data_IF_804958141381
#
_entry.id   IF_804958141381
#
_cell.length_a   1.000
_cell.length_b   1.000
_cell.length_c   1.000
_cell.angle_alpha   90.00
_cell.angle_beta   90.00
_cell.angle_gamma   90.00
#
_symmetry.space_group_name_H-M   'P 1'
#
loop_
_entity.id
_entity.type
_entity.pdbx_description
1 polymer ?
#
# COMPACT_ATOMS: atom_id res chain seq x y z
N UNK A 1 2.60 -31.48 -54.46
CA UNK A 1 1.50 -30.14 -53.85
C UNK A 1 0.68 -31.07 -52.78
N UNK A 2 1.12 -31.60 -51.62
CA UNK A 2 0.47 -32.13 -50.42
C UNK A 2 -0.46 -31.62 -50.23
N UNK A 3 -1.73 -32.55 -50.06
CA UNK A 3 -2.25 -32.48 -49.05
C UNK A 3 -2.84 -31.53 -47.72
N UNK A 4 -3.87 -31.15 -47.35
CA UNK A 4 -4.58 -30.13 -46.25
C UNK A 4 -5.82 -30.90 -45.42
N UNK A 5 -6.04 -30.39 -44.78
CA UNK A 5 -6.89 -31.11 -43.35
C UNK A 5 -6.00 -31.49 -42.03
N UNK A 6 -6.26 -30.51 -41.25
CA UNK A 6 -6.61 -30.70 -40.03
C UNK A 6 -7.43 -30.19 -39.18
N UNK A 7 -8.86 -31.29 -39.21
CA UNK A 7 -9.65 -31.43 -38.12
C UNK A 7 -9.11 -31.24 -36.64
N UNK A 8 -9.70 -30.90 -36.12
CA UNK A 8 -10.57 -31.06 -34.41
C UNK A 8 -10.26 -29.75 -33.46
N UNK A 9 -10.94 -30.06 -32.56
CA UNK A 9 -11.95 -30.90 -32.11
C UNK A 9 -12.75 -29.39 -31.02
N UNK A 10 -14.08 -29.54 -30.59
CA UNK A 10 -14.59 -29.16 -29.48
C UNK A 10 -14.53 -29.72 -28.27
N UNK A 11 -14.39 -29.23 -27.04
CA UNK A 11 -13.88 -29.70 -25.94
C UNK A 11 -15.18 -28.97 -24.94
N UNK A 12 -16.01 -29.69 -24.96
CA UNK A 12 -17.54 -29.72 -23.48
C UNK A 12 -16.74 -29.79 -22.77
N UNK A 13 -16.54 -29.36 -21.27
CA UNK A 13 -16.53 -29.97 -19.95
C UNK A 13 -17.48 -29.59 -19.48
N UNK A 14 -18.90 -30.67 -19.22
CA UNK A 14 -19.48 -30.59 -17.98
C UNK A 14 -18.71 -31.60 -16.95
N UNK A 15 -18.46 -31.23 -15.46
CA UNK A 15 -18.60 -31.81 -14.43
C UNK A 15 -18.89 -30.75 -13.14
N UNK A 16 -20.41 -31.45 -13.14
CA UNK A 16 -20.45 -32.61 -12.07
C UNK A 16 -19.99 -32.61 -10.50
N UNK A 17 -20.81 -32.40 -9.54
CA UNK A 17 -20.65 -32.56 -8.43
C UNK A 17 -20.54 -31.47 -7.12
N UNK A 18 -21.08 -31.50 -6.17
CA UNK A 18 -21.81 -32.42 -5.22
C UNK A 18 -22.60 -31.73 -3.93
N UNK A 19 -24.17 -32.31 -3.53
CA UNK A 19 -24.27 -31.78 -1.90
C UNK A 19 -23.13 -32.07 -0.78
N UNK A 20 -23.50 -31.64 -0.13
CA UNK A 20 -23.41 -31.79 1.25
C UNK A 20 -23.95 -30.47 2.62
N UNK A 21 -25.05 -31.30 3.10
CA UNK A 21 -25.58 -30.75 4.43
C UNK A 21 -24.66 -30.04 5.96
N UNK A 22 -25.49 -29.29 6.21
CA UNK A 22 -25.65 -29.07 8.09
C UNK A 22 -24.18 -29.54 8.86
N UNK A 23 -24.14 -29.13 9.59
CA UNK A 23 -24.28 -28.89 10.83
C UNK A 23 -24.77 -27.78 11.87
N UNK A 24 -25.83 -27.60 12.28
CA UNK A 24 -25.83 -27.28 13.28
C UNK A 24 -25.70 -27.53 15.13
N UNK A 25 -24.52 -27.36 15.62
CA UNK A 25 -24.35 -27.46 17.51
C UNK A 25 -24.66 -26.63 18.06
N UNK A 26 -25.90 -26.65 18.62
CA UNK A 26 -26.09 -25.70 19.57
C UNK A 26 -25.55 -26.52 20.87
N UNK A 27 -24.75 -25.79 21.73
CA UNK A 27 -24.09 -25.99 22.93
C UNK A 27 -24.69 -24.98 24.08
N UNK A 28 -25.62 -25.19 24.53
CA UNK A 28 -25.63 -25.33 26.08
C UNK A 28 -25.25 -24.48 26.84
N UNK A 29 -26.16 -23.86 27.39
CA UNK A 29 -26.17 -22.75 28.64
C UNK A 29 -25.95 -23.83 29.87
N UNK A 30 -25.04 -23.77 31.07
CA UNK A 30 -24.54 -24.15 32.32
C UNK A 30 -24.69 -22.96 33.28
N UNK A 31 -25.50 -23.19 34.26
CA UNK A 31 -25.95 -22.34 35.24
C UNK A 31 -24.88 -22.43 36.14
N UNK A 32 -25.54 -21.04 36.83
CA UNK A 32 -24.73 -20.50 38.22
C UNK A 32 -24.71 -21.69 38.93
N UNK A 33 -23.45 -21.40 40.35
CA UNK A 33 -24.22 -21.13 41.66
C UNK A 33 -23.70 -20.78 42.40
N UNK A 34 -24.90 -20.24 43.08
CA UNK A 34 -24.79 -19.11 44.42
C UNK A 34 -23.55 -19.65 45.20
N UNK A 35 -22.96 -18.90 46.23
CA UNK A 35 -23.01 -17.37 46.61
C UNK A 35 -22.05 -16.79 47.89
N UNK A 36 -21.38 -15.79 47.84
CA UNK A 36 -20.56 -15.71 48.95
C UNK A 36 -21.02 -14.08 48.66
N UNK A 37 -21.80 -14.13 49.92
CA UNK A 37 -21.77 -12.41 50.71
C UNK A 37 -20.41 -12.14 51.50
N UNK A 38 -20.18 -11.14 51.27
CA UNK A 38 -19.41 -9.94 52.36
C UNK A 38 -19.45 -8.66 52.26
N UNK A 39 -20.28 -8.07 53.22
CA UNK A 39 -20.55 -6.81 53.47
C UNK A 39 -19.47 -5.79 53.73
N UNK A 40 -18.59 -4.83 53.05
CA UNK A 40 -17.98 -3.63 53.53
C UNK A 40 -18.70 -2.34 52.52
N UNK A 41 -18.74 -1.62 53.30
CA UNK A 41 -19.44 -0.04 53.02
C UNK A 41 -17.95 1.00 52.49
N UNK A 42 -18.40 1.95 51.78
CA UNK A 42 -17.81 3.01 51.60
C UNK A 42 -17.79 3.25 49.98
N UNK A 43 -18.68 3.72 49.54
CA UNK A 43 -18.86 5.35 49.73
C UNK A 43 -17.34 6.16 49.26
N UNK A 44 -17.21 6.22 47.96
CA UNK A 44 -16.92 7.72 47.25
C UNK A 44 -17.48 7.50 45.65
N UNK A 45 -18.37 8.95 45.99
CA UNK A 45 -18.71 9.08 44.54
C UNK A 45 -17.37 9.40 42.90
N UNK A 46 -17.31 9.45 42.17
CA UNK A 46 -17.38 10.29 41.37
C UNK A 46 -17.96 10.10 39.98
N UNK A 47 -18.74 10.25 39.67
CA UNK A 47 -19.33 9.87 38.12
C UNK A 47 -18.35 11.15 36.95
N UNK A 48 -17.71 10.58 35.99
CA UNK A 48 -17.58 11.09 34.71
C UNK A 48 -17.56 10.29 33.84
N UNK A 49 -19.13 9.54 33.39
CA UNK A 49 -19.38 8.86 32.36
C UNK A 49 -19.03 9.76 30.90
N UNK A 50 -17.88 9.76 30.23
CA UNK A 50 -17.71 10.54 28.65
C UNK A 50 -17.92 9.37 27.99
N UNK A 51 -19.27 9.85 27.49
CA UNK A 51 -20.21 9.09 26.35
C UNK A 51 -19.09 9.54 25.32
N UNK A 52 -18.48 8.59 24.54
CA UNK A 52 -17.55 9.21 23.07
C UNK A 52 -18.97 8.08 22.33
N UNK A 53 -19.43 9.36 21.42
CA UNK A 53 -20.23 8.80 20.51
C UNK A 53 -19.75 8.66 19.54
N UNK A 54 -19.88 7.09 19.25
CA UNK A 54 -19.52 6.19 18.15
C UNK A 54 -19.37 6.97 16.90
N UNK A 55 -18.76 8.19 16.22
CA UNK A 55 -18.81 8.27 15.20
C UNK A 55 -18.61 7.21 14.19
N UNK A 56 -19.77 6.52 13.94
CA UNK A 56 -20.07 5.62 12.58
C UNK A 56 -19.63 6.66 11.44
N UNK A 57 -18.61 6.67 11.24
CA UNK A 57 -18.15 7.01 9.66
C UNK A 57 -18.73 5.96 8.80
N UNK A 58 -19.91 6.38 8.32
CA UNK A 58 -20.48 6.08 6.56
C UNK A 58 -19.83 5.97 5.84
N UNK A 59 -18.63 4.88 5.42
CA UNK A 59 -18.02 4.55 4.26
C UNK A 59 -19.14 4.85 3.09
N UNK A 60 -18.99 4.93 1.85
CA UNK A 60 -20.20 5.42 1.36
C UNK A 60 -19.34 3.86 0.08
N UNK A 61 -20.10 2.85 -0.01
CA UNK A 61 -20.52 1.88 -0.84
C UNK A 61 -20.11 2.22 -2.06
N UNK A 62 -18.76 2.52 -2.42
CA UNK A 62 -18.66 2.91 -3.94
C UNK A 62 -18.65 1.41 -4.95
N UNK A 63 -20.18 0.70 -5.19
CA UNK A 63 -20.47 -0.12 -5.64
C UNK A 63 -20.72 0.08 -7.10
N UNK A 64 -19.80 0.26 -7.94
CA UNK A 64 -20.13 -0.94 -9.05
C UNK A 64 -21.39 -0.73 -10.17
N UNK A 65 -20.87 0.20 -10.89
CA UNK A 65 -21.75 0.96 -11.97
C UNK A 65 -21.51 0.00 -13.19
N UNK A 66 -22.05 -1.26 -13.49
CA UNK A 66 -22.45 -1.81 -14.29
C UNK A 66 -23.14 -1.11 -15.39
N UNK A 67 -22.88 -1.07 -16.22
CA UNK A 67 -23.52 0.02 -17.30
C UNK A 67 -23.79 -1.59 -18.68
N UNK A 68 -25.38 -2.01 -17.79
CA UNK A 68 -26.21 -2.83 -18.71
C UNK A 68 -26.91 -1.95 -19.79
N UNK A 69 -26.25 -1.37 -20.95
CA UNK A 69 -26.83 -0.66 -22.24
C UNK A 69 -27.19 -1.66 -23.44
N UNK A 70 -28.47 -2.68 -23.42
CA UNK A 70 -28.79 -3.00 -24.65
C UNK A 70 -29.44 -2.79 -25.45
N UNK A 71 -29.08 -3.02 -26.42
CA UNK A 71 -29.73 -2.46 -28.17
C UNK A 71 -30.36 -1.58 -28.63
N UNK A 72 -29.69 -1.12 -29.58
CA UNK A 72 -30.63 -0.02 -30.49
C UNK A 72 -30.02 -0.07 -32.02
N UNK A 73 -30.18 -1.28 -32.84
CA UNK A 73 -30.26 -1.56 -33.91
C UNK A 73 -29.92 0.12 -34.88
N UNK A 74 -29.07 0.52 -35.51
CA UNK A 74 -29.32 0.98 -36.81
C UNK A 74 -28.35 1.06 -37.52
N UNK A 75 -28.47 0.41 -38.87
CA UNK A 75 -27.69 0.37 -39.91
C UNK A 75 -27.13 1.43 -40.48
N UNK A 76 -25.83 1.97 -40.69
CA UNK A 76 -25.84 2.65 -42.15
C UNK A 76 -24.17 1.99 -42.68
N UNK A 77 -23.89 1.99 -43.60
CA UNK A 77 -22.67 1.91 -44.44
C UNK A 77 -21.83 2.94 -44.14
N UNK A 78 -20.65 2.68 -44.55
CA UNK A 78 -19.63 3.85 -44.13
C UNK A 78 -18.10 3.43 -44.43
N UNK A 79 -17.88 2.68 -44.88
CA UNK A 79 -15.95 2.86 -45.37
C UNK A 79 -14.99 4.08 -44.40
N UNK A 80 -14.12 3.77 -44.58
CA UNK A 80 -12.83 4.23 -44.70
C UNK A 80 -11.99 3.25 -43.76
N UNK A 81 -10.70 2.70 -44.66
CA UNK A 81 -9.15 2.18 -44.15
C UNK A 81 -8.58 2.93 -44.07
N UNK A 82 -7.61 2.98 -43.11
CA UNK A 82 -6.42 3.24 -42.99
C UNK A 82 -5.30 2.68 -42.31
N UNK A 83 -5.05 1.39 -43.23
CA UNK A 83 -3.68 0.93 -42.50
C UNK A 83 -2.16 1.50 -43.30
N UNK A 84 -1.25 2.15 -42.40
CA UNK A 84 0.25 2.05 -42.77
C UNK A 84 0.98 1.69 -42.35
N UNK A 85 1.13 0.84 -43.07
CA UNK A 85 2.28 -0.16 -42.38
C UNK A 85 3.32 -0.35 -43.81
N UNK A 86 4.59 -0.73 -43.94
CA UNK A 86 5.67 -0.53 -44.13
C UNK A 86 6.70 0.68 -45.06
N UNK A 87 8.06 0.78 -44.33
CA UNK A 87 9.08 -0.54 -43.97
C UNK A 87 10.33 0.50 -44.85
N UNK A 88 11.43 0.03 -44.54
CA UNK A 88 12.40 0.17 -45.29
C UNK A 88 13.95 0.48 -44.38
N UNK A 89 14.89 -0.40 -44.31
CA UNK A 89 15.90 -0.91 -44.79
C UNK A 89 17.00 0.36 -45.36
N UNK A 90 18.07 0.84 -44.38
CA UNK A 90 19.68 0.92 -45.37
C UNK A 90 20.29 0.90 -44.02
N UNK A 91 21.44 -0.51 -44.01
CA UNK A 91 22.88 -0.90 -44.72
C UNK A 91 23.78 0.03 -44.05
N UNK A 92 24.57 -0.22 -43.56
CA UNK A 92 26.20 -0.48 -43.44
C UNK A 92 26.42 0.81 -43.82
N UNK A 93 27.52 1.09 -43.32
CA UNK A 93 28.64 2.48 -43.83
C UNK A 93 29.73 2.73 -42.93
N UNK A 94 31.07 1.82 -42.59
CA UNK A 94 32.31 1.97 -41.97
C UNK A 94 32.70 3.65 -42.63
N UNK A 95 33.27 4.10 -41.45
CA UNK A 95 34.79 5.38 -41.39
C UNK A 95 35.16 6.77 -41.62
N UNK A 96 35.48 7.41 -40.80
CA UNK A 96 36.49 7.82 -41.20
C UNK A 96 36.78 8.98 -40.05
N UNK A 97 38.06 8.76 -38.86
CA UNK A 97 38.32 9.26 -38.22
C UNK A 97 38.98 11.15 -38.78
N UNK A 98 38.53 11.63 -38.71
CA UNK A 98 39.21 13.05 -38.18
C UNK A 98 39.18 13.51 -36.91
N UNK A 99 40.20 14.03 -36.17
CA UNK A 99 40.98 14.74 -35.12
C UNK A 99 40.47 15.90 -34.80
N UNK A 100 39.74 16.73 -34.15
CA UNK A 100 40.24 17.83 -33.93
C UNK A 100 40.74 18.46 -32.45
N UNK A 101 41.58 18.51 -32.21
CA UNK A 101 43.17 18.93 -31.58
C UNK A 101 43.14 20.31 -31.53
N UNK A 102 42.91 20.99 -30.08
CA UNK A 102 43.93 22.48 -29.52
C UNK A 102 42.80 23.59 -29.09
N UNK A 103 42.46 23.45 -27.83
CA UNK A 103 43.48 24.50 -27.12
C UNK A 103 42.78 24.54 -25.51
N UNK A 104 43.15 24.23 -24.40
CA UNK A 104 43.88 24.81 -23.71
C UNK A 104 44.05 26.28 -23.67
N UNK A 105 43.77 26.10 -22.11
CA UNK A 105 43.67 27.55 -21.37
C UNK A 105 43.32 27.21 -19.95
N UNK A 106 44.18 26.96 -19.06
CA UNK A 106 44.47 27.39 -18.20
C UNK A 106 43.41 27.67 -17.01
N UNK A 107 43.46 26.78 -16.07
CA UNK A 107 43.12 27.36 -14.30
C UNK A 107 42.55 27.31 -13.70
N UNK A 108 41.18 26.80 -12.99
CA UNK A 108 40.96 26.62 -11.52
C UNK A 108 41.34 25.36 -11.07
N UNK A 109 41.93 24.81 -10.74
CA UNK A 109 41.77 23.63 -9.40
C UNK A 109 41.19 24.37 -8.51
N UNK A 110 39.96 24.07 -8.55
CA UNK A 110 39.01 24.40 -7.26
C UNK A 110 39.00 23.35 -6.46
N UNK A 111 39.20 23.03 -5.01
CA UNK A 111 39.59 21.83 -4.38
C UNK A 111 38.79 22.05 -3.36
N UNK A 112 37.27 22.33 -3.30
CA UNK A 112 36.36 22.53 -2.46
C UNK A 112 35.09 22.16 -3.03
N UNK A 113 34.83 20.82 -2.73
CA UNK A 113 33.43 19.76 -2.78
C UNK A 113 32.99 18.70 -1.76
N UNK A 114 34.43 18.40 -1.40
CA UNK A 114 34.21 17.23 -0.60
C UNK A 114 34.26 16.97 0.68
N UNK A 115 33.74 18.37 1.13
CA UNK A 115 33.42 18.42 2.48
C UNK A 115 31.79 18.70 2.52
N UNK A 116 31.31 17.69 1.48
CA UNK A 116 29.81 17.72 2.41
C UNK A 116 30.19 16.82 3.22
N UNK A 117 30.60 17.64 4.81
CA UNK A 117 29.75 16.80 5.82
C UNK A 117 28.10 16.70 5.87
N UNK A 118 27.90 15.45 5.67
CA UNK A 118 26.14 14.83 5.99
C UNK A 118 26.36 15.71 7.33
N UNK A 119 25.41 17.00 7.48
CA UNK A 119 24.84 17.43 8.47
C UNK A 119 23.64 16.20 8.37
N UNK A 120 23.98 16.05 9.84
CA UNK A 120 22.34 15.23 10.13
C UNK A 120 21.02 16.20 10.00
N UNK A 121 20.93 16.48 8.93
CA UNK A 121 19.72 17.50 8.55
C UNK A 121 18.80 16.48 9.41
N UNK A 122 18.38 17.10 10.41
CA UNK A 122 16.58 16.32 10.84
C UNK A 122 15.81 15.89 10.02
N UNK A 123 15.73 14.45 10.41
CA UNK A 123 14.61 13.62 9.33
C UNK A 123 13.22 14.15 9.13
N UNK A 124 13.07 14.99 7.66
CA UNK A 124 12.21 16.36 7.38
C UNK A 124 11.14 15.35 7.17
N UNK A 125 9.58 16.18 6.91
CA UNK A 125 8.86 16.50 5.79
C UNK A 125 8.97 15.74 4.70
N UNK A 126 9.49 16.52 4.17
CA UNK A 126 10.11 16.54 2.48
C UNK A 126 10.69 15.58 2.64
N UNK A 127 11.71 14.81 3.38
CA UNK A 127 12.37 13.52 3.26
C UNK A 127 11.79 12.43 3.05
N UNK A 128 10.71 12.30 4.04
CA UNK A 128 9.73 11.30 3.84
C UNK A 128 8.94 10.87 2.68
N UNK A 129 8.56 12.14 2.24
CA UNK A 129 7.79 12.16 1.42
C UNK A 129 8.47 11.55 0.31
N UNK A 130 9.54 12.20 0.03
CA UNK A 130 10.52 11.53 -1.33
C UNK A 130 11.09 10.21 -1.26
N UNK A 131 10.99 9.48 0.13
CA UNK A 131 11.57 8.10 0.35
C UNK A 131 10.13 7.16 -0.26
N UNK A 132 9.20 7.65 -0.41
CA UNK A 132 8.15 6.69 -0.66
C UNK A 132 7.86 6.50 -2.20
N UNK A 133 7.93 5.31 -2.49
CA UNK A 133 7.97 4.48 -3.92
C UNK A 133 6.91 5.14 -4.51
N UNK A 134 7.08 4.94 -6.29
CA UNK A 134 6.22 5.05 -7.14
C UNK A 134 4.83 3.93 -6.72
N UNK A 135 5.00 2.62 -5.94
CA UNK A 135 3.95 2.25 -5.64
C UNK A 135 3.94 2.51 -4.37
N UNK A 136 3.51 3.67 -3.46
CA UNK A 136 3.10 4.06 -1.88
C UNK A 136 3.82 3.39 -1.05
N UNK A 137 5.00 2.68 -1.41
CA UNK A 137 5.77 2.11 0.07
C UNK A 137 6.73 2.58 -0.04
N UNK A 138 7.52 2.49 1.45
CA UNK A 138 8.73 3.03 2.04
C UNK A 138 9.33 2.01 2.38
N UNK A 139 10.74 1.75 1.87
CA UNK A 139 12.04 1.01 2.05
C UNK A 139 13.28 1.50 2.96
N UNK A 140 13.41 2.91 3.23
CA UNK A 140 13.75 3.51 3.87
C UNK A 140 13.99 3.12 5.44
N UNK A 141 14.68 2.08 5.77
CA UNK A 141 14.01 1.83 7.69
C UNK A 141 15.35 2.54 8.39
N UNK A 142 16.49 3.31 8.35
CA UNK A 142 16.66 4.05 9.18
C UNK A 142 15.88 5.18 9.02
N UNK A 143 15.54 5.95 8.08
CA UNK A 143 14.88 7.12 7.73
C UNK A 143 13.82 7.01 8.63
N UNK A 144 13.02 5.73 8.93
CA UNK A 144 11.70 5.76 9.54
C UNK A 144 12.09 6.14 11.11
N UNK A 145 13.17 5.20 11.48
CA UNK A 145 13.19 4.88 12.67
C UNK A 145 14.06 5.93 13.09
N UNK A 146 14.98 6.95 12.54
CA UNK A 146 15.22 7.93 12.96
C UNK A 146 14.17 8.99 13.81
N UNK A 147 13.06 8.76 13.35
CA UNK A 147 12.09 9.73 13.82
C UNK A 147 11.59 8.93 15.56
N UNK A 148 11.54 7.77 15.62
CA UNK A 148 11.65 7.35 16.78
C UNK A 148 12.37 7.74 17.71
N UNK A 149 11.81 7.72 19.41
CA UNK A 149 12.72 7.58 20.35
C UNK A 149 13.84 6.29 20.97
N UNK A 150 12.57 5.43 20.64
CA UNK A 150 12.96 3.87 21.02
C UNK A 150 12.69 3.13 19.58
N UNK A 151 13.47 2.60 18.95
CA UNK A 151 13.36 1.61 17.68
C UNK A 151 12.76 0.03 18.45
N UNK A 152 12.08 0.25 19.65
CA UNK A 152 11.23 -0.90 19.75
C UNK A 152 9.70 -0.90 19.29
N UNK A 153 9.49 -1.85 18.37
CA UNK A 153 8.16 -1.93 18.13
C UNK A 153 7.12 -3.36 18.57
N UNK A 154 6.37 -2.90 19.45
CA UNK A 154 5.68 -4.26 19.91
C UNK A 154 5.62 -5.48 19.23
N UNK A 155 5.76 -6.49 19.71
CA UNK A 155 5.98 -7.78 19.21
C UNK A 155 4.07 -7.91 18.82
N UNK A 156 3.43 -7.90 19.37
CA UNK A 156 2.03 -8.57 19.46
C UNK A 156 1.15 -7.34 17.82
N UNK A 157 2.10 -6.39 17.82
CA UNK A 157 1.64 -5.35 16.75
C UNK A 157 2.34 -6.21 15.33
N UNK A 158 3.78 -6.67 15.84
CA UNK A 158 4.49 -7.07 14.40
C UNK A 158 4.04 -8.40 13.87
N UNK A 159 3.46 -9.54 14.61
CA UNK A 159 2.46 -10.69 15.00
C UNK A 159 1.60 -10.19 14.34
N UNK A 160 0.44 -9.51 14.51
CA UNK A 160 -0.94 -9.00 13.58
C UNK A 160 -0.61 -8.80 12.48
N UNK A 161 0.46 -8.20 11.69
CA UNK A 161 0.65 -7.62 10.83
C UNK A 161 1.12 -9.26 9.48
N UNK A 162 1.74 -9.99 10.79
CA UNK A 162 2.27 -10.80 10.03
C UNK A 162 1.33 -12.03 9.38
N UNK A 163 0.49 -12.25 10.54
CA UNK A 163 -1.01 -13.04 10.13
C UNK A 163 -1.69 -12.38 9.07
N UNK A 164 -2.18 -10.54 8.24
CA UNK A 164 -2.53 -10.14 8.01
C UNK A 164 -2.19 -10.75 6.41
N UNK A 165 -0.79 -10.07 6.31
CA UNK A 165 -0.47 -9.71 5.02
C UNK A 165 -0.66 -11.32 3.91
N UNK A 166 -0.87 -11.24 3.13
CA UNK A 166 -0.95 -12.46 1.98
C UNK A 166 0.56 -12.59 1.69
N UNK A 167 1.35 -11.82 1.43
CA UNK A 167 2.80 -12.14 0.90
C UNK A 167 3.93 -12.24 2.08
N UNK A 168 4.38 -13.10 2.72
CA UNK A 168 5.47 -12.65 3.75
C UNK A 168 6.57 -12.23 3.45
N UNK A 169 6.86 -12.36 1.92
CA UNK A 169 8.17 -12.03 1.65
C UNK A 169 8.68 -10.14 1.53
N UNK A 170 7.01 -9.40 1.74
CA UNK A 170 7.13 -8.18 1.92
C UNK A 170 6.29 -7.47 3.41
N UNK A 171 6.74 -8.31 4.48
CA UNK A 171 6.62 -8.18 5.85
C UNK A 171 6.84 -6.88 6.32
N UNK A 172 8.25 -6.72 5.81
CA UNK A 172 9.50 -5.33 6.15
C UNK A 172 8.96 -4.06 5.48
N UNK A 173 8.27 -3.86 4.55
CA UNK A 173 7.76 -3.34 3.65
C UNK A 173 6.71 -2.92 4.23
N UNK A 174 5.68 -3.55 4.38
CA UNK A 174 4.35 -3.51 4.68
C UNK A 174 4.55 -2.81 6.57
N UNK A 175 5.22 -3.53 7.29
CA UNK A 175 5.77 -2.61 8.68
C UNK A 175 6.43 -1.32 8.50
N UNK A 176 7.37 -1.14 7.71
CA UNK A 176 7.86 0.10 7.12
C UNK A 176 6.09 1.32 6.99
N UNK A 177 5.79 1.01 5.88
CA UNK A 177 5.09 1.78 5.32
C UNK A 177 4.26 1.28 6.48
N UNK A 178 3.77 1.36 7.04
CA UNK A 178 2.35 1.05 8.47
C UNK A 178 2.99 2.65 9.52
N UNK A 179 4.56 2.59 9.81
CA UNK A 179 5.31 3.04 10.70
C UNK A 179 5.40 4.33 10.09
N UNK A 180 5.62 4.40 8.58
CA UNK A 180 5.75 5.83 7.91
C UNK A 180 4.62 6.77 8.19
N UNK A 181 3.47 5.84 7.55
CA UNK A 181 1.84 6.74 7.85
C UNK A 181 1.95 6.72 9.40
N UNK A 182 2.36 6.25 10.31
CA UNK A 182 2.16 6.40 11.96
C UNK A 182 2.88 7.80 12.08
N UNK A 183 4.04 8.28 11.66
CA UNK A 183 5.24 9.14 11.52
C UNK A 183 4.59 10.56 11.11
N UNK A 184 3.64 10.48 9.70
CA UNK A 184 3.17 11.37 8.98
C UNK A 184 1.92 11.61 10.05
N UNK A 185 0.99 11.11 10.67
CA UNK A 185 0.00 11.30 10.92
C UNK A 185 0.40 11.92 12.71
N UNK A 186 1.31 11.46 13.52
CA UNK A 186 1.55 11.82 14.64
C UNK A 186 2.67 13.37 14.94
N UNK A 187 3.79 13.52 13.74
CA UNK A 187 4.92 13.94 13.68
C UNK A 187 3.80 15.42 12.92
N UNK A 188 3.67 15.45 11.81
CA UNK A 188 3.30 16.48 11.12
C UNK A 188 1.24 16.77 10.68
N UNK A 189 0.89 16.49 11.74
CA UNK A 189 -0.71 16.38 11.34
C UNK A 189 -1.05 17.86 11.29
N UNK A 190 -0.25 19.18 11.45
CA UNK A 190 -0.29 20.65 11.50
C UNK A 190 -0.15 20.68 9.44
N UNK A 191 0.42 19.58 8.76
CA UNK A 191 0.43 19.87 7.64
C UNK A 191 0.37 18.78 6.83
N UNK A 192 -1.43 17.88 6.67
CA UNK A 192 -1.96 17.33 6.67
C UNK A 192 -2.27 17.20 4.75
N UNK A 193 -2.30 18.55 4.73
CA UNK A 193 -2.54 18.86 2.86
C UNK A 193 -1.00 18.80 2.35
N UNK A 194 -0.27 18.76 2.86
CA UNK A 194 1.07 17.82 2.29
C UNK A 194 1.38 17.02 2.15
N UNK A 195 0.59 15.84 2.75
CA UNK A 195 1.04 14.63 2.41
C UNK A 195 -0.18 13.63 2.71
N UNK A 196 -1.38 14.13 2.91
CA UNK A 196 -2.30 13.31 2.12
C UNK A 196 -3.12 12.54 1.31
N UNK A 197 -2.26 12.70 0.28
CA UNK A 197 -1.76 11.97 -1.41
C UNK A 197 -1.07 11.05 -1.08
N UNK A 198 -0.09 11.52 -0.34
CA UNK A 198 1.36 10.39 -0.09
C UNK A 198 0.87 9.18 0.85
N UNK A 199 -0.32 9.34 1.94
CA UNK A 199 -1.25 8.63 2.35
C UNK A 199 -1.72 8.18 2.20
N UNK A 200 -2.75 8.42 0.78
CA UNK A 200 -3.96 7.72 0.09
C UNK A 200 -3.17 6.56 -0.73
N UNK A 201 -1.78 6.92 -1.33
CA UNK A 201 -1.24 5.94 -1.84
C UNK A 201 -1.01 4.58 -1.09
N UNK A 202 -0.41 5.11 -0.33
CA UNK A 202 0.07 3.73 1.26
C UNK A 202 -1.08 3.66 1.71
N UNK A 203 -1.93 3.47 1.94
CA UNK A 203 -3.32 3.08 2.28
C UNK A 203 -3.88 2.34 1.08
N UNK A 204 -3.45 2.57 -0.22
CA UNK A 204 -4.23 2.01 -0.98
C UNK A 204 -2.88 0.84 -1.83
N UNK A 205 -1.80 0.62 -1.52
CA UNK A 205 -0.34 -0.29 -1.39
C UNK A 205 -0.84 -1.17 -0.38
N UNK A 206 -1.54 -0.79 1.03
CA UNK A 206 -1.53 -1.77 2.04
C UNK A 206 -3.03 -2.22 1.97
N UNK A 207 -3.61 -1.99 1.25
CA UNK A 207 -5.20 -2.58 0.81
C UNK A 207 -5.08 -4.10 -0.56
N UNK A 208 -3.74 -3.70 -1.01
CA UNK A 208 -3.06 -4.72 -1.80
C UNK A 208 -2.59 -5.73 -1.14
N UNK A 209 -1.85 -5.62 -0.12
CA UNK A 209 -1.33 -6.26 0.64
C UNK A 209 -1.99 -7.14 1.21
N UNK A 210 -3.49 -7.09 1.41
CA UNK A 210 -4.40 -7.29 2.19
C UNK A 210 -4.54 -6.80 3.56
N UNK A 211 -4.37 -5.55 4.09
CA UNK A 211 -4.68 -4.64 5.09
C UNK A 211 -5.77 -3.50 4.70
N UNK A 212 -6.92 -3.84 4.95
CA UNK A 212 -8.07 -3.21 4.96
C UNK A 212 -8.06 -2.14 5.99
N UNK A 213 -7.60 -2.12 6.98
CA UNK A 213 -7.95 -0.99 8.14
C UNK A 213 -6.89 -0.70 8.87
N UNK A 214 -5.76 0.06 8.22
CA UNK A 214 -4.55 0.39 8.84
C UNK A 214 -4.78 1.38 9.67
N UNK A 215 -5.90 2.14 10.04
CA UNK A 215 -6.15 3.05 11.52
C UNK A 215 -6.21 2.39 12.69
N UNK A 216 -6.29 0.92 12.62
CA UNK A 216 -6.21 0.09 14.03
C UNK A 216 -4.82 -0.10 14.25
N UNK A 217 -4.17 -0.19 13.51
CA UNK A 217 -2.72 -0.43 14.23
C UNK A 217 -2.20 0.61 14.59
N UNK A 218 -2.60 2.14 14.61
CA UNK A 218 -2.31 3.04 15.20
C UNK A 218 -2.38 3.20 16.30
N UNK A 219 -3.68 2.59 16.81
CA UNK A 219 -4.03 2.02 18.68
C UNK A 219 -3.20 1.27 19.29
N UNK A 220 -2.40 0.51 18.72
CA UNK A 220 -1.34 -0.68 19.18
C UNK A 220 0.30 -0.16 18.87
N UNK A 221 0.45 0.44 18.21
CA UNK A 221 2.10 1.75 18.46
C UNK A 221 2.42 2.20 19.41
N UNK A 222 2.20 1.62 20.30
CA UNK A 222 2.84 2.27 22.06
C UNK A 222 4.16 2.62 21.48
N UNK A 223 5.08 3.26 20.86
CA UNK A 223 6.13 4.39 20.10
C UNK A 223 6.01 5.79 20.40
N UNK A 224 7.03 6.37 21.44
CA UNK A 224 7.39 7.69 21.55
C UNK A 224 7.90 8.40 20.05
N UNK A 225 7.47 9.10 19.47
CA UNK A 225 8.19 10.33 17.89
C UNK A 225 9.23 10.98 19.38
N UNK A 226 10.83 11.50 18.34
CA UNK A 226 10.93 12.30 18.49
C UNK A 226 10.26 13.67 18.25
N UNK A 227 10.54 14.77 19.11
CA UNK A 227 10.18 15.92 19.12
C UNK A 227 11.21 16.71 18.21
#
# INVERSE_FOLDING_TARGET
>A
MNSGIMRRSGMSNEKLMKSSSAMITKSKTMATPAGIKMDSKGSVKNEKEQIFEDEAEEFEDFAEEKSLASHKKQSISGLSYCTRSIGARSKETKVSTVSNTFNASQQTLNPQSDIIKKAQELPNLSSLINDQSSVGNWNSQNLIFSYFQENKVSEDFERDIKLMIKDKNLYQQVLLTILALFVLREKFDDQEDEWIMIAKKAKTYLREQGIEKVDQFYKKINITIKE
#
